data_IF_745021255693
#
_entry.id   IF_745021255693
#
_cell.length_a   1.000
_cell.length_b   1.000
_cell.length_c   1.000
_cell.angle_alpha   90.00
_cell.angle_beta   90.00
_cell.angle_gamma   90.00
#
_symmetry.space_group_name_H-M   'P 1'
#
loop_
_entity.id
_entity.type
_entity.pdbx_description
1 polymer ?
#
# COMPACT_ATOMS: atom_id res chain seq x y z
N UNK A 1 34.21 -2.78 -2.77
CA UNK A 1 33.28 -2.42 -2.01
C UNK A 1 32.39 -1.28 -2.27
N UNK A 2 33.12 -0.26 -3.30
CA UNK A 2 32.30 1.00 -4.27
C UNK A 2 31.26 0.15 -4.73
N UNK A 3 30.89 -0.55 -5.76
CA UNK A 3 29.85 -1.25 -6.41
C UNK A 3 28.85 -1.02 -5.76
N UNK A 4 28.37 -1.11 -4.69
CA UNK A 4 27.05 -1.78 -3.99
C UNK A 4 26.38 -0.32 -3.80
N UNK A 5 26.96 1.15 -3.62
CA UNK A 5 26.60 2.54 -3.33
C UNK A 5 25.50 2.68 -4.41
N UNK A 6 26.24 2.24 -5.93
CA UNK A 6 25.39 2.81 -7.55
C UNK A 6 24.13 1.90 -7.36
N UNK A 7 23.70 0.96 -7.17
CA UNK A 7 22.69 0.13 -7.24
C UNK A 7 21.40 0.51 -6.28
N UNK A 8 21.92 0.60 -4.88
CA UNK A 8 20.51 0.78 -4.02
C UNK A 8 19.07 1.67 -4.16
N UNK A 9 19.78 2.52 -5.21
CA UNK A 9 18.43 3.37 -5.02
C UNK A 9 17.44 3.57 -6.46
N UNK A 10 18.53 2.01 -7.08
CA UNK A 10 17.48 1.85 -8.69
C UNK A 10 16.44 0.89 -7.93
N UNK A 11 16.95 -0.16 -6.86
CA UNK A 11 16.40 -1.50 -6.27
C UNK A 11 15.22 -0.70 -5.62
N UNK A 12 15.50 0.73 -4.69
CA UNK A 12 14.43 1.33 -4.07
C UNK A 12 13.53 1.27 -5.05
N UNK A 13 13.87 2.14 -6.25
CA UNK A 13 12.86 2.98 -7.00
C UNK A 13 12.30 1.55 -7.89
N UNK A 14 13.13 0.35 -8.30
CA UNK A 14 12.01 -0.59 -9.12
C UNK A 14 10.98 -0.94 -8.18
N UNK A 15 11.46 -1.30 -6.82
CA UNK A 15 10.28 -2.32 -5.77
C UNK A 15 9.17 -1.00 -5.51
N UNK A 16 9.47 -0.13 -5.43
CA UNK A 16 8.63 1.13 -4.82
C UNK A 16 7.38 0.77 -5.92
N UNK A 17 7.90 1.24 -7.25
CA UNK A 17 6.79 0.97 -8.95
C UNK A 17 6.45 -0.02 -8.40
N UNK A 18 6.66 -1.31 -7.80
CA UNK A 18 6.00 -2.38 -7.82
C UNK A 18 4.83 -2.20 -7.05
N UNK A 19 5.29 -1.74 -5.52
CA UNK A 19 4.32 -1.33 -4.32
C UNK A 19 3.78 -1.08 -5.08
N UNK A 20 3.31 0.55 -5.84
CA UNK A 20 2.43 1.50 -5.79
C UNK A 20 1.36 0.57 -6.95
N UNK A 21 2.44 -0.31 -8.30
CA UNK A 21 1.11 -0.72 -9.07
C UNK A 21 0.37 -1.95 -8.22
N UNK A 22 0.92 -2.48 -7.41
CA UNK A 22 -0.01 -3.30 -6.34
C UNK A 22 -1.03 -2.82 -5.50
N UNK A 23 -0.74 -1.69 -4.91
CA UNK A 23 -1.25 -0.90 -3.99
C UNK A 23 -2.34 -0.35 -4.66
N UNK A 24 -2.08 -0.13 -6.06
CA UNK A 24 -2.95 0.95 -6.57
C UNK A 24 -4.02 -0.36 -7.46
N UNK A 25 -3.71 -1.09 -7.73
CA UNK A 25 -4.80 -2.19 -8.56
C UNK A 25 -5.61 -2.82 -7.08
N UNK A 26 -5.00 -2.87 -6.27
CA UNK A 26 -5.58 -3.98 -5.09
C UNK A 26 -6.78 -2.51 -4.63
N UNK A 27 -6.19 -1.21 -4.96
CA UNK A 27 -7.19 -0.28 -4.05
C UNK A 27 -8.38 0.09 -4.89
N UNK A 28 -8.32 0.22 -6.06
CA UNK A 28 -9.01 0.76 -7.39
C UNK A 28 -10.12 -0.31 -8.15
N UNK A 29 -9.93 -1.80 -7.00
CA UNK A 29 -10.31 -2.72 -8.10
C UNK A 29 -11.55 -3.56 -7.00
N UNK A 30 -12.86 -4.04 -7.64
CA UNK A 30 -13.83 -4.04 -6.68
C UNK A 30 -14.36 -5.57 -6.61
N UNK A 31 -13.19 -6.07 -5.86
CA UNK A 31 -12.75 -7.52 -5.43
C UNK A 31 -12.19 -7.65 -3.97
N UNK A 32 -12.45 -6.86 -2.77
CA UNK A 32 -11.83 -6.72 -1.36
C UNK A 32 -12.88 -7.85 -0.86
N UNK A 33 -13.65 -7.54 -1.28
CA UNK A 33 -14.73 -8.71 -0.56
C UNK A 33 -15.43 -9.65 -1.65
N UNK A 34 -15.94 -11.05 -1.69
CA UNK A 34 -16.71 -11.96 -2.66
C UNK A 34 -17.98 -12.30 -1.54
N UNK A 35 -19.18 -12.53 -2.17
CA UNK A 35 -19.84 -13.54 -1.54
C UNK A 35 -20.16 -14.22 -2.83
N UNK A 36 -20.76 -15.58 -2.07
CA UNK A 36 -21.26 -16.40 -3.29
C UNK A 36 -21.95 -17.67 -2.47
N UNK A 37 -23.12 -17.79 -3.08
CA UNK A 37 -24.01 -18.78 -2.35
C UNK A 37 -24.84 -19.37 -3.98
N UNK A 38 -24.60 -20.70 -4.04
CA UNK A 38 -25.10 -21.39 -5.18
C UNK A 38 -25.12 -20.21 -6.33
N UNK A 39 -25.90 -19.67 -7.03
CA UNK A 39 -26.47 -19.35 -7.96
C UNK A 39 -25.88 -17.94 -7.72
N UNK A 40 -26.25 -17.21 -6.97
CA UNK A 40 -26.02 -15.66 -6.14
C UNK A 40 -24.59 -15.46 -6.39
N UNK A 41 -23.79 -14.64 -6.80
CA UNK A 41 -22.52 -13.83 -6.58
C UNK A 41 -22.97 -12.33 -6.63
N UNK A 42 -21.63 -12.18 -5.47
CA UNK A 42 -21.58 -10.36 -5.52
C UNK A 42 -20.44 -9.90 -4.90
N UNK A 43 -19.50 -9.17 -5.25
CA UNK A 43 -18.45 -9.14 -5.32
C UNK A 43 -18.25 -7.21 -4.78
N UNK A 44 -17.64 -6.94 -3.66
CA UNK A 44 -17.26 -5.73 -3.14
C UNK A 44 -15.91 -5.03 -3.45
N UNK A 45 -15.75 -3.59 -3.76
CA UNK A 45 -14.32 -2.83 -3.58
C UNK A 45 -14.28 -2.15 -2.02
N UNK A 46 -13.15 -1.76 -1.54
CA UNK A 46 -13.20 -1.23 -0.07
C UNK A 46 -14.22 0.79 -0.56
N UNK A 47 -14.47 1.10 -2.05
CA UNK A 47 -14.76 2.12 -2.35
C UNK A 47 -15.36 1.66 -4.02
N UNK A 48 -16.64 2.39 -3.98
CA UNK A 48 -17.28 2.72 -5.36
C UNK A 48 -16.58 3.54 -6.58
N UNK A 49 -15.41 3.15 -6.82
CA UNK A 49 -14.89 4.21 -7.84
C UNK A 49 -15.71 4.37 -8.44
N UNK A 50 -16.09 5.78 -9.46
CA UNK A 50 -16.64 5.63 -10.52
C UNK A 50 -17.70 6.00 -10.40
N UNK A 51 -18.41 5.22 -9.70
CA UNK A 51 -20.24 4.70 -9.87
C UNK A 51 -20.80 6.51 -8.88
N UNK A 52 -21.67 6.67 -9.42
CA UNK A 52 -23.19 7.85 -9.08
C UNK A 52 -23.22 7.40 -7.84
N UNK A 53 -22.80 8.61 -6.76
CA UNK A 53 -23.60 8.11 -5.26
C UNK A 53 -22.55 7.48 -4.72
N UNK A 54 -21.30 7.14 -5.26
CA UNK A 54 -20.30 6.63 -4.15
C UNK A 54 -19.45 7.02 -3.01
N UNK A 55 -19.85 8.85 -2.54
CA UNK A 55 -19.28 9.37 -1.53
C UNK A 55 -20.41 8.94 -0.58
N UNK A 56 -21.65 9.01 -1.34
CA UNK A 56 -23.00 9.12 -0.03
C UNK A 56 -22.81 7.08 0.67
N UNK A 57 -22.64 6.50 0.01
CA UNK A 57 -22.52 5.26 0.21
C UNK A 57 -21.13 5.06 1.24
N UNK A 58 -19.97 6.29 0.79
CA UNK A 58 -18.71 5.89 1.78
C UNK A 58 -19.36 6.41 3.43
N UNK A 59 -20.08 7.63 3.30
CA UNK A 59 -20.49 8.36 4.10
C UNK A 59 -21.48 7.21 5.01
N UNK A 60 -22.00 6.12 4.48
CA UNK A 60 -23.14 5.16 5.51
C UNK A 60 -22.29 3.45 5.62
N UNK A 61 -21.40 3.70 5.17
CA UNK A 61 -20.34 2.49 5.14
C UNK A 61 -19.92 2.34 7.24
N UNK A 62 -20.03 1.56 7.19
CA UNK A 62 -19.56 1.02 8.57
C UNK A 62 -17.35 1.96 9.12
N UNK A 63 -17.76 2.47 10.10
CA UNK A 63 -16.55 2.83 10.49
C UNK A 63 -15.05 2.25 9.85
N UNK A 64 -15.43 1.04 10.66
CA UNK A 64 -14.19 0.02 10.16
C UNK A 64 -13.46 0.12 8.29
N UNK A 65 -14.72 0.36 7.44
CA UNK A 65 -14.32 0.03 6.21
C UNK A 65 -13.89 1.86 5.95
N UNK A 66 -14.33 2.71 6.25
CA UNK A 66 -14.23 4.04 6.32
C UNK A 66 -12.38 3.82 6.49
N UNK A 67 -12.06 3.41 7.86
CA UNK A 67 -10.51 3.26 8.00
C UNK A 67 -9.69 2.59 7.03
N UNK A 68 -10.01 1.48 6.50
CA UNK A 68 -9.80 0.90 5.93
C UNK A 68 -9.26 1.52 4.19
N UNK A 69 -10.29 2.23 3.49
CA UNK A 69 -10.13 3.60 2.28
C UNK A 69 -9.16 4.09 2.74
N UNK A 70 -9.18 5.25 3.83
CA UNK A 70 -8.48 6.16 4.43
C UNK A 70 -6.89 5.56 4.00
N UNK A 71 -6.55 4.65 5.10
CA UNK A 71 -5.50 4.31 5.38
C UNK A 71 -5.23 3.54 3.66
N UNK A 72 -5.38 3.08 2.67
CA UNK A 72 -5.07 2.38 1.41
C UNK A 72 -4.96 3.78 0.69
N UNK A 73 -5.91 4.60 0.15
CA UNK A 73 -5.60 6.20 -0.17
C UNK A 73 -4.35 6.60 0.32
N UNK A 74 -3.98 6.90 1.80
CA UNK A 74 -3.17 7.79 1.96
C UNK A 74 -1.49 7.10 2.02
N UNK A 75 -1.71 5.75 2.15
CA UNK A 75 -0.45 4.89 1.41
C UNK A 75 -0.51 5.35 0.14
N UNK A 76 -1.31 4.86 -1.40
CA UNK A 76 -0.83 5.26 -2.38
C UNK A 76 -0.69 6.72 -2.45
N UNK A 77 -1.10 7.22 -1.94
CA UNK A 77 -0.38 9.15 -1.85
C UNK A 77 0.82 9.08 -1.51
N UNK A 78 1.25 8.66 -0.04
CA UNK A 78 3.09 8.84 0.32
C UNK A 78 3.61 8.27 -1.21
N UNK A 79 3.20 6.80 -1.39
CA UNK A 79 3.94 5.78 -2.60
C UNK A 79 4.14 6.45 -3.73
N UNK A 80 3.22 7.52 -3.88
CA UNK A 80 3.51 8.73 -5.51
C UNK A 80 4.58 9.55 -4.94
N UNK A 81 4.49 10.34 -3.59
CA UNK A 81 5.50 10.87 -3.00
C UNK A 81 6.67 10.45 -3.39
N UNK A 82 6.77 9.51 -2.53
CA UNK A 82 8.17 8.74 -2.72
C UNK A 82 8.62 8.21 -3.75
N UNK A 83 7.40 8.09 -4.90
CA UNK A 83 8.18 7.69 -5.91
C UNK A 83 8.59 9.43 -6.96
N UNK A 84 8.16 10.73 -6.79
CA UNK A 84 8.55 11.76 -6.94
C UNK A 84 9.66 12.33 -6.42
N UNK A 85 10.21 11.95 -5.20
CA UNK A 85 11.35 12.31 -4.76
C UNK A 85 12.69 11.11 -4.62
N UNK A 86 11.98 9.83 -5.26
CA UNK A 86 13.17 9.14 -5.95
C UNK A 86 13.94 9.72 -7.45
N UNK A 87 13.08 10.12 -8.06
CA UNK A 87 13.55 10.38 -9.64
C UNK A 87 14.84 11.45 -9.20
N UNK A 88 14.06 12.34 -8.69
CA UNK A 88 15.57 13.80 -8.63
C UNK A 88 16.79 13.09 -7.64
N UNK A 89 16.65 12.20 -7.45
CA UNK A 89 18.04 11.60 -6.24
C UNK A 89 18.73 10.67 -7.45
N UNK A 90 17.66 10.33 -8.29
CA UNK A 90 18.72 9.06 -9.57
C UNK A 90 19.28 9.88 -9.91
N UNK A 91 18.77 11.35 -10.33
CA UNK A 91 19.39 12.06 -11.64
C UNK A 91 20.26 12.96 -11.27
N UNK A 92 20.40 13.50 -10.54
CA UNK A 92 21.14 14.81 -9.38
C UNK A 92 22.15 14.10 -9.04
N UNK A 93 22.11 12.91 -8.22
CA UNK A 93 23.05 11.96 -8.12
C UNK A 93 23.85 12.31 -6.15
N UNK A 94 23.05 14.02 -5.86
CA UNK A 94 23.44 14.28 -4.57
C UNK A 94 22.54 13.53 -3.89
N UNK A 95 23.59 12.78 -2.85
CA UNK A 95 22.65 12.13 -1.55
C UNK A 95 23.05 13.18 -0.27
N UNK A 96 21.97 12.68 0.41
CA UNK A 96 22.00 13.69 1.96
C UNK A 96 20.82 14.74 1.46
N UNK A 97 19.87 14.85 2.21
CA UNK A 97 19.84 14.27 3.59
C UNK A 97 18.15 13.08 3.03
N UNK A 98 17.87 12.86 1.44
CA UNK A 98 16.86 11.90 1.27
C UNK A 98 17.06 10.50 1.45
N UNK A 99 17.85 9.84 2.15
CA UNK A 99 17.48 7.99 2.11
C UNK A 99 17.16 7.94 3.83
N UNK A 100 16.92 9.00 4.77
CA UNK A 100 16.45 9.19 5.96
C UNK A 100 15.05 9.65 5.60
N UNK A 101 14.47 10.39 4.80
CA UNK A 101 13.20 10.45 4.42
C UNK A 101 12.56 9.30 3.81
N UNK A 102 13.23 8.69 2.98
CA UNK A 102 12.60 7.62 1.99
C UNK A 102 12.63 6.42 2.95
N UNK A 103 13.62 6.03 3.98
CA UNK A 103 12.99 5.04 5.25
C UNK A 103 11.68 5.68 5.92
N UNK A 104 11.59 6.92 6.47
CA UNK A 104 10.33 7.24 6.78
C UNK A 104 9.00 6.85 6.26
N UNK A 105 9.04 7.04 5.32
CA UNK A 105 7.96 7.05 4.03
C UNK A 105 7.70 5.61 3.84
N UNK A 106 8.87 5.16 3.39
CA UNK A 106 8.48 3.51 3.60
C UNK A 106 7.79 2.89 4.73
N UNK A 107 8.52 3.03 5.92
CA UNK A 107 7.97 3.29 7.41
C UNK A 107 6.09 3.29 7.11
N UNK A 108 5.80 4.75 6.85
CA UNK A 108 4.79 4.93 7.04
C UNK A 108 3.79 4.07 6.46
N UNK A 109 4.02 4.35 5.13
CA UNK A 109 3.38 3.50 3.77
C UNK A 109 3.23 2.04 4.06
N UNK A 110 4.10 1.15 5.00
CA UNK A 110 4.13 -0.20 5.64
C UNK A 110 3.14 0.13 6.49
N UNK A 111 2.99 0.87 7.79
CA UNK A 111 2.05 0.87 8.71
C UNK A 111 0.45 1.36 8.42
N UNK A 112 0.44 2.03 7.12
CA UNK A 112 -0.88 2.15 6.84
C UNK A 112 -1.44 1.03 6.34
N UNK A 113 -0.79 -0.04 5.13
CA UNK A 113 -0.63 -0.74 4.30
C UNK A 113 -1.31 -1.84 5.36
N UNK A 114 -0.85 -2.02 6.37
CA UNK A 114 -1.07 -2.78 7.54
C UNK A 114 -1.91 -2.97 8.21
N UNK A 115 -2.51 -1.59 8.96
CA UNK A 115 -3.90 -1.33 9.32
C UNK A 115 -4.73 -1.72 8.15
N UNK A 116 -4.61 -1.40 7.30
CA UNK A 116 -6.09 -1.71 6.48
C UNK A 116 -5.86 -2.79 5.94
N UNK A 117 -4.87 -3.42 6.29
CA UNK A 117 -5.12 -5.36 5.95
C UNK A 117 -5.71 -5.89 7.16
N UNK A 118 -5.09 -5.72 7.99
CA UNK A 118 -5.99 -6.09 9.07
C UNK A 118 -7.39 -6.03 9.54
N UNK A 119 -7.75 -4.45 9.90
CA UNK A 119 -8.83 -4.44 9.79
C UNK A 119 -9.92 -4.60 9.05
N UNK A 120 -9.62 -4.90 7.42
CA UNK A 120 -10.43 -5.42 6.53
C UNK A 120 -10.60 -7.21 6.75
N UNK A 121 -9.51 -7.27 7.21
CA UNK A 121 -9.66 -9.00 7.52
C UNK A 121 -9.97 -9.77 8.79
N UNK A 122 -10.17 -8.98 9.90
CA UNK A 122 -11.09 -9.52 10.81
C UNK A 122 -12.37 -8.99 10.51
N UNK A 123 -12.74 -8.09 9.84
CA UNK A 123 -14.30 -7.29 10.18
C UNK A 123 -15.05 -7.76 8.97
N UNK A 124 -14.60 -8.28 7.46
CA UNK A 124 -15.12 -8.66 6.37
C UNK A 124 -15.79 -10.18 6.58
N UNK A 125 -15.14 -11.14 7.82
CA UNK A 125 -16.26 -12.19 8.04
C UNK A 125 -17.83 -12.18 8.66
N UNK A 126 -17.63 -10.90 9.63
CA UNK A 126 -18.93 -10.61 9.75
C UNK A 126 -20.03 -9.77 9.44
N UNK A 127 -19.56 -9.39 7.69
CA UNK A 127 -20.47 -8.42 7.00
C UNK A 127 -21.23 -9.15 5.48
N UNK A 128 -22.22 -8.80 5.85
CA UNK A 128 -23.43 -9.46 4.51
C UNK A 128 -23.54 -8.46 3.51
N UNK A 129 -23.15 -8.69 2.45
CA UNK A 129 -23.65 -7.67 1.16
C UNK A 129 -25.38 -8.05 1.13
N UNK A 130 -25.76 -9.42 1.15
CA UNK A 130 -27.44 -9.49 1.61
C UNK A 130 -27.88 -10.04 2.61
N UNK A 131 -28.79 -9.98 3.30
CA UNK A 131 -29.27 -10.93 4.27
C UNK A 131 -29.02 -12.74 4.43
N UNK A 132 -28.29 -13.12 4.89
CA UNK A 132 -27.62 -14.75 5.39
C UNK A 132 -26.50 -14.90 4.43
N UNK A 133 -26.18 -14.25 3.88
CA UNK A 133 -24.41 -14.44 2.76
C UNK A 133 -23.27 -13.48 3.65
N UNK A 134 -22.59 -14.03 4.09
CA UNK A 134 -21.48 -13.91 4.88
C UNK A 134 -20.47 -13.37 3.90
N UNK A 135 -19.47 -12.36 3.57
CA UNK A 135 -18.69 -11.96 3.13
C UNK A 135 -17.20 -12.60 3.12
N UNK A 136 -16.32 -13.11 1.93
CA UNK A 136 -15.01 -13.82 2.31
C UNK A 136 -14.20 -12.45 1.64
N UNK A 137 -12.84 -12.64 1.92
CA UNK A 137 -11.53 -11.94 1.31
C UNK A 137 -11.63 -12.48 -0.08
N UNK A 138 -11.44 -10.89 -1.01
CA UNK A 138 -11.75 -11.53 -2.04
C UNK A 138 -10.10 -11.33 -3.01
N UNK A 139 -10.00 -11.56 -4.23
CA UNK A 139 -8.27 -11.06 -4.66
C UNK A 139 -8.14 -9.55 -4.39
N UNK A 140 -8.53 -8.75 -4.33
CA UNK A 140 -7.87 -7.26 -4.56
C UNK A 140 -7.08 -7.43 -2.85
N UNK A 141 -7.91 -7.94 -2.18
CA UNK A 141 -7.32 -7.91 -0.39
C UNK A 141 -5.94 -8.91 -0.76
N UNK A 142 -6.05 -9.85 -1.00
CA UNK A 142 -4.93 -10.31 -1.82
C UNK A 142 -3.35 -9.85 -2.52
N UNK A 143 -3.97 -9.07 -3.54
CA UNK A 143 -2.93 -8.06 -3.93
C UNK A 143 -2.52 -7.02 -3.31
N UNK A 144 -3.42 -6.56 -2.16
CA UNK A 144 -3.25 -5.52 -1.05
C UNK A 144 -2.04 -6.15 -0.18
N UNK A 145 -2.24 -7.13 0.01
CA UNK A 145 -1.02 -8.16 1.12
C UNK A 145 0.01 -8.30 0.65
N UNK A 146 0.53 -8.59 -0.99
CA UNK A 146 1.66 -8.90 -1.36
C UNK A 146 2.27 -7.52 -1.28
N UNK A 147 1.45 -6.60 -1.58
CA UNK A 147 2.14 -4.62 -1.89
C UNK A 147 2.66 -4.55 -0.46
N UNK A 148 1.29 -5.09 0.72
CA UNK A 148 2.21 -4.63 2.32
C UNK A 148 3.47 -5.54 2.32
N UNK A 149 3.31 -6.91 2.02
CA UNK A 149 4.62 -7.46 2.23
C UNK A 149 6.09 -6.59 1.50
N UNK A 150 5.65 -6.39 0.05
CA UNK A 150 6.99 -5.97 -1.25
C UNK A 150 7.23 -4.49 -0.25
N UNK A 151 6.19 -3.93 0.24
CA UNK A 151 6.21 -2.58 1.37
C UNK A 151 7.69 -2.72 2.88
N UNK A 152 6.90 -4.10 3.42
CA UNK A 152 8.07 -4.43 4.44
C UNK A 152 9.51 -4.59 3.80
N UNK A 153 9.71 -5.13 2.41
CA UNK A 153 11.00 -5.02 2.10
C UNK A 153 11.60 -3.94 1.78
N UNK A 154 10.81 -2.85 1.08
CA UNK A 154 11.21 -1.32 0.72
C UNK A 154 11.62 -1.05 1.81
N UNK A 155 10.97 -1.16 2.83
CA UNK A 155 11.22 -0.74 4.15
C UNK A 155 12.45 -0.92 4.95
N UNK A 156 13.11 -2.47 4.82
CA UNK A 156 14.46 -2.91 5.39
C UNK A 156 15.37 -2.58 4.52
N UNK A 157 14.83 -2.45 3.03
CA UNK A 157 16.16 -1.82 2.01
C UNK A 157 16.39 -0.57 2.67
N UNK A 158 15.57 0.15 2.80
CA UNK A 158 15.96 1.75 2.77
C UNK A 158 16.26 2.06 3.78
N UNK A 159 15.82 1.48 4.83
CA UNK A 159 16.58 1.16 6.53
C UNK A 159 17.95 1.36 6.41
N UNK A 160 18.80 0.03 5.55
CA UNK A 160 19.70 -0.62 5.31
C UNK A 160 20.77 0.48 5.16
N UNK A 161 20.23 1.18 4.04
CA UNK A 161 20.64 2.60 2.77
C UNK A 161 21.20 3.46 3.71
N UNK A 162 20.04 3.86 4.47
CA UNK A 162 20.18 5.03 5.38
C UNK A 162 21.35 4.99 6.70
N UNK A 163 21.18 3.51 7.39
CA UNK A 163 22.57 3.03 8.18
C UNK A 163 23.77 3.08 7.58
N UNK A 164 24.20 2.67 6.21
CA UNK A 164 25.42 2.78 5.80
C UNK A 164 26.00 4.30 5.27
N UNK A 165 24.89 5.08 5.26
CA UNK A 165 24.95 6.60 4.49
C UNK A 165 25.77 7.52 5.89
N UNK A 166 25.31 7.23 6.99
CA UNK A 166 25.35 7.73 8.29
C UNK A 166 27.47 7.40 8.74
N UNK A 167 27.65 5.80 8.61
CA UNK A 167 28.73 5.25 8.70
C UNK A 167 30.19 5.99 8.02
N UNK A 168 29.67 6.24 6.51
CA UNK A 168 30.34 6.79 5.28
C UNK A 168 30.81 8.41 5.96
N UNK A 169 30.03 8.86 6.89
CA UNK A 169 30.12 10.48 6.80
C UNK A 169 31.43 10.72 7.86
N UNK A 170 31.75 9.68 9.08
CA UNK A 170 33.29 9.57 9.91
C UNK A 170 34.22 8.83 9.23
N UNK A 171 34.27 8.94 7.47
CA UNK A 171 35.90 8.91 7.51
C UNK A 171 36.17 9.66 6.18
#
# INVERSE_FOLDING_TARGET
MHHHHHHAPFVIAGLLVIVTILTGVGTFTDYWGVASLGNAQGHMGIYEWGKSGANRLFQRSPGWLQCVVVCQLMAFSFELLFCLLVVPAILFRRMMPVHAACTLLSLIILILLFIGMIVFAVNIGNYTLVPGIKMKVGWSWGISLAATILSLALFLVSGSATGYGAYSEYR
#
